data_IF_036013860290
#
_entry.id   IF_036013860290
#
_cell.length_a   1.000
_cell.length_b   1.000
_cell.length_c   1.000
_cell.angle_alpha   90.00
_cell.angle_beta   90.00
_cell.angle_gamma   90.00
#
_symmetry.space_group_name_H-M   'P 1'
#
loop_
_entity.id
_entity.type
_entity.pdbx_description
1 polymer ?
#
# COMPACT_ATOMS: atom_id res chain seq x y z
N UNK A 1 4.08 17.88 -53.45
CA UNK A 1 5.08 17.80 -51.73
C UNK A 1 4.94 18.81 -50.80
N UNK A 2 4.45 18.41 -49.68
CA UNK A 2 3.90 19.52 -48.88
C UNK A 2 5.41 20.13 -47.81
N UNK A 3 5.35 21.16 -48.11
CA UNK A 3 6.62 22.24 -47.34
C UNK A 3 5.69 23.15 -46.29
N UNK A 4 6.11 22.88 -45.15
CA UNK A 4 5.66 23.38 -43.68
C UNK A 4 7.01 24.16 -42.88
N UNK A 5 6.73 25.51 -42.84
CA UNK A 5 7.41 25.85 -41.93
C UNK A 5 8.15 25.10 -40.26
N UNK A 6 9.11 25.79 -39.67
CA UNK A 6 9.19 24.58 -38.62
C UNK A 6 8.73 25.92 -37.01
N UNK A 7 8.07 27.25 -37.02
CA UNK A 7 7.63 27.78 -36.51
C UNK A 7 5.37 27.81 -36.46
N UNK A 8 5.49 27.32 -38.30
CA UNK A 8 3.99 26.47 -38.05
C UNK A 8 3.76 25.27 -37.38
N UNK A 9 4.69 24.64 -37.64
CA UNK A 9 4.67 23.24 -37.19
C UNK A 9 4.62 23.45 -35.50
N UNK A 10 5.25 24.07 -34.76
CA UNK A 10 5.37 24.24 -33.84
C UNK A 10 4.20 24.78 -33.12
N UNK A 11 3.44 25.50 -34.29
CA UNK A 11 1.94 26.41 -33.38
C UNK A 11 0.80 25.59 -33.74
N UNK A 12 0.87 24.69 -34.52
CA UNK A 12 -0.55 24.10 -34.88
C UNK A 12 -0.84 23.01 -33.98
N UNK A 13 -0.17 22.13 -33.19
CA UNK A 13 -0.35 21.57 -32.52
C UNK A 13 -1.42 22.72 -30.90
N UNK A 14 -0.69 23.43 -30.66
CA UNK A 14 -1.22 24.45 -29.81
C UNK A 14 -2.48 24.59 -29.75
N UNK A 15 -2.72 25.51 -31.57
CA UNK A 15 -3.57 25.99 -32.01
C UNK A 15 -4.68 25.28 -31.82
N UNK A 16 -4.85 23.47 -32.59
CA UNK A 16 -5.58 22.50 -31.95
C UNK A 16 -5.71 21.90 -30.83
N UNK A 17 -5.46 22.28 -29.93
CA UNK A 17 -4.97 22.04 -28.38
C UNK A 17 -4.62 20.60 -28.38
N UNK A 18 -3.66 20.67 -29.47
CA UNK A 18 -3.08 19.11 -29.09
C UNK A 18 -1.29 19.41 -28.56
N UNK A 19 -1.15 18.84 -27.43
CA UNK A 19 0.46 18.52 -26.47
C UNK A 19 1.00 17.34 -26.60
N UNK A 20 1.75 16.97 -26.42
CA UNK A 20 2.64 16.37 -26.69
C UNK A 20 2.65 15.59 -25.22
N UNK A 21 1.90 14.26 -25.12
CA UNK A 21 1.64 13.22 -23.82
C UNK A 21 2.27 12.15 -23.46
N UNK A 22 3.04 11.60 -22.60
CA UNK A 22 3.45 10.37 -22.19
C UNK A 22 2.38 8.92 -22.38
N UNK A 23 2.64 8.05 -23.13
CA UNK A 23 1.83 7.17 -22.80
C UNK A 23 1.14 6.51 -21.28
N UNK A 24 0.16 6.45 -21.07
CA UNK A 24 0.28 5.82 -19.67
C UNK A 24 -0.40 4.63 -19.61
N UNK A 25 0.26 3.90 -18.55
CA UNK A 25 -0.25 2.63 -18.47
C UNK A 25 -1.40 2.41 -17.66
N UNK A 26 -2.17 1.39 -18.07
CA UNK A 26 -3.27 1.06 -17.10
C UNK A 26 -2.84 -0.29 -16.03
N UNK A 27 -3.75 -0.35 -14.81
CA UNK A 27 -3.72 -2.04 -14.44
C UNK A 27 -5.16 -2.31 -14.08
N UNK A 28 -6.09 -3.21 -14.41
CA UNK A 28 -7.46 -3.63 -13.83
C UNK A 28 -7.21 -4.72 -12.98
N UNK A 29 -8.14 -4.83 -12.09
CA UNK A 29 -7.64 -6.18 -10.98
C UNK A 29 -8.47 -7.47 -11.45
N UNK A 30 -8.20 -8.38 -11.31
CA UNK A 30 -9.26 -9.78 -12.32
C UNK A 30 -9.53 -9.94 -10.71
N UNK A 31 -10.02 -9.52 -9.97
CA UNK A 31 -10.51 -10.15 -8.69
C UNK A 31 -11.81 -10.09 -8.98
N UNK A 32 -12.73 -10.91 -8.33
CA UNK A 32 -14.20 -10.50 -8.37
C UNK A 32 -14.60 -10.15 -7.36
N UNK A 33 -14.14 -10.03 -5.74
CA UNK A 33 -14.66 -9.35 -5.02
C UNK A 33 -14.17 -8.25 -4.89
N UNK A 34 -13.61 -7.43 -5.92
CA UNK A 34 -13.17 -6.06 -6.19
C UNK A 34 -13.98 -4.84 -5.69
N UNK A 35 -15.23 -4.83 -6.35
CA UNK A 35 -16.10 -3.29 -5.71
C UNK A 35 -16.21 -3.98 -4.09
N UNK A 36 -16.60 -4.84 -3.54
CA UNK A 36 -16.68 -5.30 -2.79
C UNK A 36 -16.01 -5.01 -1.32
N UNK A 37 -14.57 -5.11 -1.63
CA UNK A 37 -13.39 -4.62 -1.25
C UNK A 37 -13.31 -3.20 -0.79
N UNK A 38 -13.01 -2.51 -2.46
CA UNK A 38 -13.32 -0.82 -2.37
C UNK A 38 -14.30 -0.77 -1.06
N UNK A 39 -15.62 -1.00 -1.45
CA UNK A 39 -16.78 -0.63 -0.53
C UNK A 39 -16.30 -0.89 1.13
N UNK A 40 -15.79 -1.74 1.44
CA UNK A 40 -15.07 -2.47 2.43
C UNK A 40 -14.16 -1.25 3.30
N UNK A 41 -13.26 -0.58 2.30
CA UNK A 41 -11.95 0.31 2.99
C UNK A 41 -12.68 1.49 2.60
N UNK A 42 -13.66 2.24 1.75
CA UNK A 42 -14.42 3.41 2.22
C UNK A 42 -15.15 2.99 3.11
N UNK A 43 -16.02 2.36 3.79
CA UNK A 43 -16.77 1.80 4.80
C UNK A 43 -15.81 1.93 6.29
N UNK A 44 -14.58 1.59 6.39
CA UNK A 44 -13.39 1.80 7.39
C UNK A 44 -13.16 2.91 7.90
N UNK A 45 -12.55 3.52 6.26
CA UNK A 45 -12.14 5.24 5.95
C UNK A 45 -12.68 5.99 6.83
N UNK A 46 -14.08 6.00 6.64
CA UNK A 46 -15.13 6.80 7.31
C UNK A 46 -15.23 6.52 8.60
N UNK A 47 -15.81 5.31 9.13
CA UNK A 47 -16.23 5.01 10.50
C UNK A 47 -15.04 5.30 11.35
N UNK A 48 -13.96 4.35 11.34
CA UNK A 48 -12.76 4.33 12.01
C UNK A 48 -11.75 4.77 11.67
N UNK A 49 -11.02 5.77 10.86
CA UNK A 49 -9.73 6.52 10.05
C UNK A 49 -8.72 6.42 11.33
N UNK A 50 -8.62 6.10 12.71
CA UNK A 50 -7.85 6.31 13.67
C UNK A 50 -7.48 4.29 14.08
N UNK A 51 -8.29 3.78 13.16
CA UNK A 51 -8.02 2.69 13.11
C UNK A 51 -7.84 1.87 11.94
N UNK A 52 -7.59 2.44 10.95
CA UNK A 52 -7.27 2.31 9.57
C UNK A 52 -5.42 2.29 9.30
N UNK A 53 -5.07 1.34 8.28
CA UNK A 53 -3.69 1.84 8.22
C UNK A 53 -3.45 0.75 6.41
N UNK A 54 -2.28 1.53 5.87
CA UNK A 54 -2.28 0.93 4.79
C UNK A 54 -0.96 0.42 4.57
N UNK A 55 -0.44 -0.56 4.47
CA UNK A 55 0.93 -1.36 4.36
C UNK A 55 1.43 -1.66 2.66
N UNK A 56 2.56 -1.23 2.61
CA UNK A 56 3.31 -1.87 1.06
C UNK A 56 4.10 -2.13 1.24
N UNK A 57 5.32 -2.65 -0.01
CA UNK A 57 6.75 -3.05 -0.22
C UNK A 57 6.99 -2.59 -1.52
N UNK A 58 8.31 -1.74 -1.40
CA UNK A 58 8.64 -0.41 -2.50
C UNK A 58 10.14 -1.01 -2.24
N UNK A 59 10.13 -1.66 -3.55
CA UNK A 59 11.30 -2.27 -3.50
C UNK A 59 11.65 -3.10 -5.12
N UNK A 60 12.65 -2.71 -5.69
CA UNK A 60 13.88 -2.80 -5.69
C UNK A 60 14.42 -1.58 -5.51
N UNK A 61 14.67 -0.96 -4.47
CA UNK A 61 15.18 0.11 -4.46
C UNK A 61 16.51 0.02 -4.75
N UNK A 62 17.13 0.67 -5.68
CA UNK A 62 18.62 1.19 -5.92
C UNK A 62 19.23 1.98 -5.75
N UNK A 63 20.13 2.14 -4.22
CA UNK A 63 20.35 3.06 -3.85
C UNK A 63 21.76 3.58 -4.62
N UNK A 64 21.60 4.81 -5.40
CA UNK A 64 22.04 5.71 -6.30
C UNK A 64 21.70 7.35 -5.95
N UNK A 65 22.80 8.14 -6.96
CA UNK A 65 22.64 8.96 -6.99
C UNK A 65 21.22 9.12 -8.59
N UNK A 66 20.60 10.50 -8.39
CA UNK A 66 19.81 10.45 -9.56
C UNK A 66 19.71 11.43 -10.11
N UNK A 67 19.76 11.85 -11.21
CA UNK A 67 19.59 12.86 -11.80
C UNK A 67 18.05 13.86 -11.67
N UNK A 68 18.62 15.21 -11.34
CA UNK A 68 17.84 15.92 -10.90
C UNK A 68 17.71 16.87 -11.94
N UNK A 69 16.87 18.13 -11.55
CA UNK A 69 16.76 19.32 -12.35
C UNK A 69 17.35 20.59 -11.20
N UNK A 70 18.18 21.25 -11.68
CA UNK A 70 18.58 22.44 -10.44
C UNK A 70 18.90 23.96 -11.94
N UNK A 71 18.68 24.88 -11.35
CA UNK A 71 19.40 26.05 -11.61
C UNK A 71 20.62 26.08 -11.83
N UNK A 72 20.99 26.38 -12.79
CA UNK A 72 23.20 25.84 -13.49
C UNK A 72 23.22 27.02 -14.43
N UNK A 73 24.22 27.47 -14.44
CA UNK A 73 24.83 28.21 -15.21
C UNK A 73 24.82 27.74 -16.73
N UNK A 74 24.42 28.78 -17.89
CA UNK A 74 24.48 28.39 -19.11
C UNK A 74 25.88 27.77 -19.52
N UNK A 75 25.20 26.63 -20.11
CA UNK A 75 26.66 25.56 -20.57
C UNK A 75 27.02 24.81 -19.38
N UNK A 76 27.02 25.23 -18.18
CA UNK A 76 27.53 24.25 -17.07
C UNK A 76 26.76 23.60 -15.71
N UNK A 77 26.17 22.82 -16.58
CA UNK A 77 25.23 21.83 -15.84
C UNK A 77 25.92 21.00 -14.74
N UNK A 78 24.92 20.87 -13.33
CA UNK A 78 25.39 19.76 -12.27
C UNK A 78 25.53 18.74 -12.93
N UNK A 79 27.00 17.70 -12.15
CA UNK A 79 27.23 16.62 -12.95
C UNK A 79 27.48 15.66 -11.93
N UNK A 80 26.78 14.69 -12.11
CA UNK A 80 26.89 13.49 -11.36
C UNK A 80 27.76 12.33 -11.56
N UNK A 81 28.74 11.42 -11.19
CA UNK A 81 29.51 10.28 -11.56
C UNK A 81 28.90 9.66 -12.34
N UNK A 82 29.27 8.96 -13.28
CA UNK A 82 28.20 7.21 -13.51
C UNK A 82 28.59 6.70 -12.38
N UNK A 83 27.83 5.48 -12.37
CA UNK A 83 28.20 4.41 -11.23
C UNK A 83 28.44 3.38 -12.12
N UNK A 84 29.46 2.63 -12.41
CA UNK A 84 30.00 1.87 -12.92
C UNK A 84 29.93 0.50 -12.57
N UNK A 85 30.25 0.95 -10.43
CA UNK A 85 30.00 -0.65 -9.86
C UNK A 85 28.50 -0.23 -8.94
N UNK A 86 27.75 -1.32 -8.86
CA UNK A 86 26.51 -0.67 -7.71
C UNK A 86 26.79 -2.03 -6.54
N UNK A 87 27.50 -1.43 -6.00
CA UNK A 87 28.11 -1.57 -4.47
C UNK A 87 27.18 -1.43 -3.04
N UNK A 88 25.99 -0.71 -3.30
CA UNK A 88 25.49 -0.44 -2.32
C UNK A 88 23.86 -1.26 -2.01
N UNK A 89 23.91 -2.18 -3.41
CA UNK A 89 22.93 -3.10 -3.38
C UNK A 89 21.12 -2.79 -3.42
N UNK A 90 20.44 -3.50 -3.30
CA UNK A 90 18.93 -3.11 -3.43
C UNK A 90 18.36 -3.53 -2.22
N UNK A 91 17.76 -2.05 -1.89
CA UNK A 91 16.63 -2.16 -0.84
C UNK A 91 15.18 -2.41 -1.29
N UNK A 92 14.44 -2.75 0.13
CA UNK A 92 13.33 -2.82 -0.38
C UNK A 92 12.63 -2.16 1.35
N UNK A 93 11.50 -0.75 0.84
CA UNK A 93 10.91 -0.30 1.71
C UNK A 93 9.78 -1.01 2.20
N UNK A 94 9.84 -1.15 3.29
CA UNK A 94 8.17 -1.77 4.08
C UNK A 94 7.59 -0.15 4.83
N UNK A 95 6.85 0.56 3.98
CA UNK A 95 5.82 1.42 4.53
C UNK A 95 4.80 1.28 5.21
N UNK A 96 4.24 2.13 6.51
CA UNK A 96 2.85 1.75 6.87
C UNK A 96 2.58 3.37 7.10
N UNK A 97 1.35 3.54 6.46
CA UNK A 97 0.54 4.46 6.99
C UNK A 97 -0.29 4.65 7.94
N UNK A 98 -0.66 5.29 8.54
CA UNK A 98 -2.16 5.58 9.64
C UNK A 98 -2.85 6.87 8.83
N UNK A 99 -3.81 6.09 9.12
CA UNK A 99 -4.81 6.84 8.09
C UNK A 99 -5.30 8.33 9.23
N UNK A 100 -5.85 7.82 10.35
CA UNK A 100 -6.30 8.62 11.66
C UNK A 100 -4.93 9.55 11.81
N UNK A 101 -3.91 9.35 12.29
CA UNK A 101 -2.65 9.62 12.50
C UNK A 101 -1.65 10.89 11.06
N UNK A 102 -2.90 10.70 9.94
CA UNK A 102 -1.91 11.07 8.62
C UNK A 102 -0.50 10.92 9.05
N UNK A 103 0.06 9.86 9.04
CA UNK A 103 1.99 9.28 9.46
C UNK A 103 2.14 8.11 8.76
N UNK A 104 2.89 7.93 8.15
CA UNK A 104 4.17 7.51 7.19
C UNK A 104 5.04 7.53 8.30
N UNK A 105 5.43 6.28 8.05
CA UNK A 105 6.91 5.46 8.64
C UNK A 105 7.37 4.16 8.03
N UNK A 106 8.40 3.93 8.01
CA UNK A 106 8.78 2.46 7.45
C UNK A 106 10.35 2.37 7.67
N UNK A 107 10.50 0.69 6.94
CA UNK A 107 12.22 0.36 7.54
C UNK A 107 12.87 -0.12 6.29
N UNK A 108 14.32 0.52 5.90
CA UNK A 108 14.37 -0.05 4.52
C UNK A 108 15.37 -1.32 4.95
N UNK A 109 14.47 -2.64 4.00
CA UNK A 109 15.06 -3.84 4.02
C UNK A 109 16.36 -4.31 3.03
N UNK A 110 17.28 -5.04 3.11
CA UNK A 110 18.15 -5.62 2.00
C UNK A 110 17.57 -6.84 1.37
N UNK A 111 16.78 -7.51 1.48
CA UNK A 111 15.51 -8.31 1.08
C UNK A 111 14.64 -8.96 1.78
N UNK A 112 13.82 -8.92 0.31
CA UNK A 112 12.31 -8.79 0.64
C UNK A 112 11.97 -10.71 1.50
N UNK A 113 11.04 -10.40 1.90
CA UNK A 113 10.48 -11.81 2.95
C UNK A 113 9.37 -11.53 3.42
N UNK A 114 8.38 -12.64 4.15
CA UNK A 114 7.90 -12.67 4.82
C UNK A 114 7.86 -12.18 6.17
N UNK A 115 9.31 -12.56 6.97
CA UNK A 115 9.25 -11.97 8.11
C UNK A 115 9.16 -10.65 8.27
N UNK A 116 10.33 -9.88 7.24
CA UNK A 116 9.88 -8.30 7.31
C UNK A 116 8.74 -8.26 7.31
N UNK A 117 7.50 -8.83 6.36
CA UNK A 117 5.71 -8.46 6.18
C UNK A 117 5.11 -8.64 7.81
N UNK A 118 6.05 -9.73 8.61
CA UNK A 118 5.27 -10.01 9.88
C UNK A 118 5.87 -8.81 10.54
N UNK A 119 7.24 -8.35 10.89
CA UNK A 119 7.55 -6.99 11.61
C UNK A 119 7.01 -5.60 11.10
N UNK A 120 6.47 -5.25 9.82
CA UNK A 120 5.47 -4.38 9.78
C UNK A 120 4.17 -4.94 10.59
N UNK A 121 3.19 -5.55 10.17
CA UNK A 121 2.52 -5.62 10.66
C UNK A 121 2.06 -5.67 12.15
N UNK A 122 3.18 -6.77 13.00
CA UNK A 122 3.43 -6.20 14.26
C UNK A 122 3.89 -4.68 14.65
N UNK A 123 4.59 -4.06 14.08
CA UNK A 123 5.00 -2.61 14.40
C UNK A 123 3.69 -1.36 13.82
N UNK A 124 2.16 -2.01 12.88
CA UNK A 124 1.10 -1.57 13.16
C UNK A 124 0.57 -1.71 14.27
N UNK A 125 0.39 -3.05 15.04
CA UNK A 125 -0.29 -3.41 15.96
C UNK A 125 -0.21 -2.50 17.31
N UNK A 126 0.99 -2.47 17.36
CA UNK A 126 2.11 -1.73 18.34
C UNK A 126 1.90 -0.20 18.41
N UNK A 127 1.43 0.57 17.38
CA UNK A 127 0.73 1.52 17.30
C UNK A 127 -0.77 2.10 17.94
N UNK A 128 -1.53 0.80 18.07
CA UNK A 128 -2.69 0.69 18.42
C UNK A 128 -2.56 -0.31 19.65
N UNK A 129 -2.13 -0.29 20.96
CA UNK A 129 -1.84 -1.47 21.99
C UNK A 129 -3.36 -1.84 22.66
N UNK A 130 -4.22 -1.42 22.40
CA UNK A 130 -5.34 -1.47 23.55
C UNK A 130 -6.42 -2.68 23.03
N UNK A 131 -5.87 -3.58 22.07
CA UNK A 131 -6.22 -4.60 21.73
C UNK A 131 -7.82 -4.77 21.02
N UNK A 132 -8.33 -3.17 20.85
CA UNK A 132 -9.47 -3.09 19.82
C UNK A 132 -8.94 -3.66 18.05
N UNK A 133 -10.11 -3.68 17.62
CA UNK A 133 -9.79 -3.95 16.06
C UNK A 133 -8.80 -2.95 15.15
N UNK A 134 -7.60 -2.97 14.53
CA UNK A 134 -7.36 -2.49 13.28
C UNK A 134 -7.53 -3.12 11.69
N UNK A 135 -8.03 -2.02 11.25
CA UNK A 135 -7.98 -2.24 9.52
C UNK A 135 -5.94 -2.07 8.81
N UNK A 136 -6.14 -3.29 8.09
CA UNK A 136 -4.76 -2.76 7.25
C UNK A 136 -5.29 -3.28 5.73
N UNK A 137 -4.42 -2.38 4.70
CA UNK A 137 -5.16 -2.38 3.44
C UNK A 137 -3.52 -2.97 3.17
N UNK A 138 -3.77 -4.06 2.22
CA UNK A 138 -2.73 -4.33 1.64
C UNK A 138 -3.00 -5.23 -0.14
N UNK A 139 -1.94 -4.88 -0.72
CA UNK A 139 -2.16 -4.90 -1.72
C UNK A 139 -0.82 -6.30 -2.81
N UNK A 140 -1.54 -7.13 -1.73
CA UNK A 140 0.15 -8.55 -1.55
C UNK A 140 -1.08 -9.50 -1.22
N UNK A 141 -2.13 -10.56 -1.33
CA UNK A 141 -2.48 -11.77 -0.71
C UNK A 141 -1.43 -12.84 -1.44
N UNK A 142 -0.81 -12.64 -1.90
CA UNK A 142 0.13 -13.87 -2.71
C UNK A 142 0.86 -14.61 -1.83
N UNK A 143 1.11 -14.24 -0.46
CA UNK A 143 2.40 -14.79 0.38
C UNK A 143 0.92 -15.86 1.22
N UNK A 144 0.80 -17.08 0.88
CA UNK A 144 0.16 -17.76 1.52
C UNK A 144 0.65 -18.52 2.98
N UNK A 145 1.37 -17.79 3.48
CA UNK A 145 2.09 -17.80 4.96
C UNK A 145 1.46 -16.38 5.74
N UNK A 146 1.57 -15.48 4.80
CA UNK A 146 0.79 -14.39 5.62
C UNK A 146 -0.69 -14.42 6.69
N UNK A 147 -1.16 -15.19 5.41
CA UNK A 147 -2.41 -15.60 6.08
C UNK A 147 -2.49 -16.46 7.12
N UNK A 148 -1.75 -17.45 7.25
CA UNK A 148 -0.83 -18.35 8.20
C UNK A 148 -0.98 -17.83 9.56
N UNK A 149 0.45 -17.18 9.13
CA UNK A 149 0.84 -16.00 10.44
C UNK A 149 -0.55 -15.19 11.26
N UNK A 150 -0.77 -14.52 10.39
CA UNK A 150 -2.24 -13.98 11.15
C UNK A 150 -3.25 -14.78 11.57
N UNK A 151 -2.91 -15.98 11.16
CA UNK A 151 -4.28 -16.99 11.72
C UNK A 151 -3.97 -17.46 13.28
N UNK A 152 -2.24 -17.88 13.15
CA UNK A 152 -1.75 -18.05 14.56
C UNK A 152 -1.80 -16.68 15.94
N UNK A 153 -1.52 -15.02 15.35
CA UNK A 153 -1.85 -14.26 16.47
C UNK A 153 -3.03 -13.70 16.78
N UNK A 154 -4.09 -14.39 15.68
CA UNK A 154 -5.24 -14.44 15.97
C UNK A 154 -5.54 -15.24 17.06
N UNK A 155 -5.01 -16.38 16.79
CA UNK A 155 -4.96 -18.07 18.58
C UNK A 155 -4.44 -17.27 19.60
N UNK A 156 -3.59 -16.55 19.22
CA UNK A 156 -2.64 -16.33 20.75
C UNK A 156 -3.48 -14.69 20.73
N UNK A 157 -4.11 -13.89 20.41
CA UNK A 157 -4.71 -12.66 20.67
C UNK A 157 -5.92 -13.50 21.64
N UNK A 158 -6.63 -14.03 21.06
CA UNK A 158 -7.97 -15.39 21.62
C UNK A 158 -7.43 -15.60 22.57
N UNK A 159 -6.65 -16.38 22.85
CA UNK A 159 -5.91 -17.12 24.59
C UNK A 159 -5.53 -15.68 25.39
N UNK A 160 -4.58 -14.75 24.88
CA UNK A 160 -4.41 -13.77 25.41
C UNK A 160 -5.77 -12.73 26.23
N UNK A 161 -7.00 -13.19 25.95
CA UNK A 161 -8.04 -12.50 26.23
C UNK A 161 -8.80 -12.87 26.79
N UNK A 162 -9.18 -14.57 26.79
CA UNK A 162 -9.37 -15.78 27.65
C UNK A 162 -10.95 -15.77 26.67
N UNK A 163 -11.15 -15.47 25.67
CA UNK A 163 -12.59 -15.38 24.82
C UNK A 163 -12.64 -16.54 24.40
N UNK A 164 -13.58 -17.64 25.32
CA UNK A 164 -13.95 -18.74 24.71
C UNK A 164 -15.40 -18.60 24.13
N UNK A 165 -15.30 -19.36 22.57
CA UNK A 165 -17.02 -19.14 22.00
C UNK A 165 -16.89 -20.54 21.96
N UNK A 166 -18.29 -20.81 22.64
CA UNK A 166 -18.89 -21.90 23.05
C UNK A 166 -19.70 -22.59 24.50
N UNK A 167 -20.83 -21.40 24.68
CA UNK A 167 -21.80 -21.88 25.30
C UNK A 167 -23.26 -21.79 25.08
N UNK A 168 -23.55 -22.62 24.36
CA UNK A 168 -25.12 -23.04 24.61
C UNK A 168 -26.24 -22.23 24.72
N UNK A 169 -26.91 -21.28 23.88
CA UNK A 169 -28.11 -20.75 24.33
C UNK A 169 -29.46 -21.23 23.32
N UNK A 170 -30.25 -21.59 24.19
CA UNK A 170 -31.52 -22.57 23.62
C UNK A 170 -32.35 -21.48 22.76
N UNK A 171 -32.87 -22.01 21.84
CA UNK A 171 -33.18 -21.44 20.60
C UNK A 171 -34.39 -20.38 20.91
N UNK A 172 -34.96 -19.31 19.95
CA UNK A 172 -35.59 -18.93 19.48
C UNK A 172 -35.95 -18.14 17.92
N UNK A 173 -36.73 -18.60 17.42
CA UNK A 173 -36.71 -18.65 15.92
C UNK A 173 -37.14 -16.91 15.85
N UNK A 174 -36.40 -15.83 14.57
CA UNK A 174 -37.15 -15.19 13.72
C UNK A 174 -35.75 -14.83 12.98
N UNK A 175 -36.18 -13.99 11.69
CA UNK A 175 -35.11 -13.94 10.64
C UNK A 175 -34.52 -12.20 10.38
N UNK A 176 -33.46 -12.43 9.98
CA UNK A 176 -32.57 -11.43 9.01
C UNK A 176 -31.95 -10.43 9.73
N UNK A 177 -30.73 -10.60 9.96
CA UNK A 177 -30.03 -9.43 9.78
C UNK A 177 -28.36 -10.03 9.87
N UNK A 178 -27.91 -9.73 8.67
CA UNK A 178 -26.55 -10.01 8.59
C UNK A 178 -25.19 -9.52 9.57
N UNK A 179 -24.82 -10.34 10.92
CA UNK A 179 -24.33 -10.12 11.95
C UNK A 179 -23.04 -10.36 11.18
N UNK A 180 -22.30 -9.33 11.19
CA UNK A 180 -20.72 -8.84 10.80
C UNK A 180 -20.23 -8.69 12.34
N UNK A 181 -19.86 -9.60 13.25
CA UNK A 181 -19.24 -9.49 14.47
C UNK A 181 -17.83 -10.52 14.19
N UNK A 182 -16.51 -9.34 13.56
CA UNK A 182 -15.86 -9.83 13.79
C UNK A 182 -14.81 -9.43 14.30
N UNK A 183 -14.14 -9.27 15.35
CA UNK A 183 -12.90 -8.84 15.85
C UNK A 183 -11.39 -9.37 15.00
N UNK A 184 -10.43 -8.63 14.86
CA UNK A 184 -8.61 -9.20 15.00
C UNK A 184 -8.75 -8.61 13.68
N UNK A 185 -7.59 -8.02 13.14
CA UNK A 185 -6.95 -7.57 12.08
C UNK A 185 -7.61 -8.07 10.47
N UNK A 186 -8.67 -7.15 10.10
CA UNK A 186 -9.17 -7.50 8.80
C UNK A 186 -8.41 -6.69 7.68
N UNK A 187 -7.43 -7.89 7.52
CA UNK A 187 -7.02 -7.34 6.09
C UNK A 187 -8.22 -7.28 5.01
N UNK A 188 -8.62 -6.06 4.43
CA UNK A 188 -8.87 -5.70 2.96
C UNK A 188 -7.90 -5.84 2.45
N UNK A 189 -7.17 -7.23 1.59
CA UNK A 189 -7.04 -7.96 0.51
C UNK A 189 -8.24 -7.57 -0.61
#
# INVERSE_FOLDING_TARGET
MIRIGREALRGLPARRGVTFQRTKTWKESPDPEREAKLDRIEEVLDRTPDRVFAFDEFGPLGIRPTAGSCWAGQKHPDRLPATYHRTHGVRHFHGRYSVGDDRLWGVNRRRKGVANTLAALKSIRAARPDGAPIYVIMDNARHRDVLAAEREERARIRSEKGIRWGGRQRARHSPGRPTARHHGLILAT
#
